data_IF_115547120340
#
_entry.id   IF_115547120340
#
_cell.length_a   1.000
_cell.length_b   1.000
_cell.length_c   1.000
_cell.angle_alpha   90.00
_cell.angle_beta   90.00
_cell.angle_gamma   90.00
#
_symmetry.space_group_name_H-M   'P 1'
#
loop_
_entity.id
_entity.type
_entity.pdbx_description
1 polymer ?
#
# COMPACT_ATOMS: atom_id res chain seq x y z
N UNK A 1 -32.66 -15.31 16.21
CA UNK A 1 -31.31 -14.58 15.28
C UNK A 1 -31.08 -13.30 15.91
N UNK A 2 -30.33 -13.00 16.74
CA UNK A 2 -29.70 -11.43 17.44
C UNK A 2 -29.74 -10.70 16.45
N UNK A 3 -30.09 -9.20 16.46
CA UNK A 3 -29.72 -8.25 15.37
C UNK A 3 -28.60 -7.86 15.49
N UNK A 4 -27.62 -8.56 14.63
CA UNK A 4 -26.19 -8.10 14.62
C UNK A 4 -26.18 -6.51 14.67
N UNK A 5 -25.32 -5.67 15.89
CA UNK A 5 -25.47 -4.27 16.35
C UNK A 5 -24.54 -4.27 15.13
N UNK A 6 -25.07 -2.90 13.94
CA UNK A 6 -24.31 -2.78 12.96
C UNK A 6 -23.99 -1.14 13.21
N UNK A 7 -22.87 -0.78 13.16
CA UNK A 7 -22.36 0.35 13.91
C UNK A 7 -21.03 0.92 12.76
N UNK A 8 -20.97 2.40 12.89
CA UNK A 8 -20.31 3.39 11.85
C UNK A 8 -18.75 2.75 12.28
N UNK A 9 -17.70 3.38 11.76
CA UNK A 9 -15.97 2.98 12.29
C UNK A 9 -16.13 3.99 13.36
N UNK A 10 -14.91 3.14 13.91
CA UNK A 10 -14.50 3.38 15.74
C UNK A 10 -13.76 4.75 15.46
N UNK A 11 -13.36 5.76 15.85
CA UNK A 11 -12.60 6.79 15.71
C UNK A 11 -11.41 6.35 15.98
N UNK A 12 -10.86 5.42 16.89
CA UNK A 12 -9.52 4.54 16.96
C UNK A 12 -9.23 3.68 15.63
N UNK A 13 -9.77 3.25 14.68
CA UNK A 13 -10.00 2.72 13.53
C UNK A 13 -9.46 4.31 12.43
N UNK A 14 -10.45 4.59 12.69
CA UNK A 14 -10.16 6.01 11.74
C UNK A 14 -8.91 6.74 11.88
N UNK A 15 -8.37 6.57 13.20
CA UNK A 15 -6.80 7.74 13.22
C UNK A 15 -6.07 5.96 13.05
N UNK A 16 -5.81 5.30 12.76
CA UNK A 16 -4.99 4.01 12.34
C UNK A 16 -4.83 3.84 11.14
N UNK A 17 -6.11 3.87 10.39
CA UNK A 17 -6.38 4.05 8.70
C UNK A 17 -5.50 5.49 8.63
N UNK A 18 -5.56 6.50 8.96
CA UNK A 18 -4.77 7.64 8.62
C UNK A 18 -3.43 7.74 8.64
N UNK A 19 -2.85 7.10 9.93
CA UNK A 19 -1.92 7.01 10.36
C UNK A 19 -0.95 6.17 9.60
N UNK A 20 -1.42 4.48 9.26
CA UNK A 20 -0.94 4.24 7.90
C UNK A 20 -0.98 4.65 6.77
N UNK A 21 -2.11 5.70 6.40
CA UNK A 21 -1.73 6.08 5.31
C UNK A 21 -0.79 7.31 5.25
N UNK A 22 -0.53 8.30 6.34
CA UNK A 22 0.74 9.11 6.18
C UNK A 22 1.81 8.45 6.63
N UNK A 23 1.75 7.02 6.94
CA UNK A 23 2.89 6.63 7.22
C UNK A 23 3.67 5.71 5.54
N UNK A 24 2.98 5.55 4.81
CA UNK A 24 3.07 5.32 3.26
C UNK A 24 3.29 6.22 2.46
N UNK A 25 2.93 7.81 2.80
CA UNK A 25 3.73 8.79 2.05
C UNK A 25 5.09 9.22 2.79
N UNK A 26 5.13 9.05 3.96
CA UNK A 26 6.46 9.49 4.76
C UNK A 26 7.51 8.15 4.00
N UNK A 27 7.49 6.68 3.97
CA UNK A 27 8.01 5.94 3.16
C UNK A 27 8.34 5.91 1.65
N UNK A 28 6.79 6.94 0.96
CA UNK A 28 7.18 7.22 -0.14
C UNK A 28 7.90 8.21 -0.68
N UNK A 29 8.39 9.12 -0.16
CA UNK A 29 8.96 10.28 0.15
C UNK A 29 9.90 10.07 0.13
N UNK A 30 10.55 9.26 0.99
CA UNK A 30 11.77 8.53 1.26
C UNK A 30 12.83 7.40 0.14
N UNK A 31 11.50 6.97 -0.26
CA UNK A 31 12.14 6.19 -1.56
C UNK A 31 12.10 7.25 -2.68
N UNK A 32 11.29 8.12 -3.05
CA UNK A 32 11.19 9.13 -3.81
C UNK A 32 12.28 10.00 -4.02
N UNK A 33 12.63 10.33 -2.61
CA UNK A 33 14.34 10.47 -2.51
C UNK A 33 15.61 9.38 -3.11
N UNK A 34 15.51 8.36 -2.70
CA UNK A 34 16.33 7.58 -3.70
C UNK A 34 16.75 7.21 -4.57
N UNK A 35 15.08 7.24 -5.69
CA UNK A 35 14.84 7.33 -6.95
C UNK A 35 15.41 8.26 -7.72
N UNK A 36 14.98 9.93 -6.87
CA UNK A 36 15.90 11.29 -7.06
C UNK A 36 17.48 10.86 -7.23
N UNK A 37 18.01 10.81 -6.35
CA UNK A 37 19.20 10.37 -6.08
C UNK A 37 19.88 9.22 -7.15
N UNK A 38 19.13 8.19 -7.71
CA UNK A 38 19.52 7.37 -8.43
C UNK A 38 19.20 7.54 -10.19
N UNK A 39 18.44 8.94 -10.48
CA UNK A 39 18.22 9.40 -11.31
C UNK A 39 19.42 10.56 -11.29
N UNK A 40 20.01 11.20 -10.75
CA UNK A 40 20.71 11.69 -10.75
C UNK A 40 22.19 11.65 -10.93
N UNK A 41 22.10 10.11 -9.74
CA UNK A 41 23.80 9.69 -10.09
C UNK A 41 24.95 10.29 -9.08
N UNK A 42 24.61 11.78 -8.28
CA UNK A 42 24.84 12.29 -7.05
C UNK A 42 23.87 12.98 -6.57
N UNK A 43 23.81 13.01 -5.08
CA UNK A 43 23.71 14.18 -4.05
C UNK A 43 24.22 15.25 -4.57
N UNK A 44 23.66 16.46 -4.58
CA UNK A 44 24.13 18.04 -4.85
C UNK A 44 22.86 18.82 -3.50
N UNK A 45 23.71 19.60 -2.79
CA UNK A 45 23.23 19.99 -1.78
C UNK A 45 23.86 21.71 -1.71
N UNK A 46 22.63 22.00 -3.18
CA UNK A 46 22.95 23.46 -3.83
C UNK A 46 22.27 24.13 -2.26
N UNK A 47 22.91 25.73 -1.96
CA UNK A 47 23.98 26.32 -2.68
C UNK A 47 25.11 26.08 -2.20
N UNK A 48 25.26 24.89 -0.64
CA UNK A 48 26.60 24.62 -0.42
C UNK A 48 27.37 23.74 -2.07
N UNK A 49 28.81 23.58 -1.56
CA UNK A 49 29.54 23.07 -2.58
C UNK A 49 30.16 21.47 -2.20
N UNK A 50 28.63 21.06 -2.25
CA UNK A 50 28.54 19.42 -1.34
C UNK A 50 27.78 18.99 -2.72
N UNK A 51 28.55 18.21 -3.15
CA UNK A 51 28.66 16.91 -4.62
C UNK A 51 29.25 15.67 -3.60
N UNK A 52 28.26 14.55 -3.97
CA UNK A 52 28.44 13.46 -3.80
C UNK A 52 27.99 12.82 -4.56
N UNK A 53 28.88 12.01 -5.03
CA UNK A 53 28.89 10.48 -6.51
C UNK A 53 27.92 9.46 -5.90
N UNK A 54 27.09 8.82 -6.29
CA UNK A 54 26.15 8.07 -6.01
C UNK A 54 25.79 6.97 -6.65
N UNK A 55 26.26 5.67 -6.66
CA UNK A 55 25.49 4.76 -7.44
C UNK A 55 24.47 3.65 -6.96
N UNK A 56 23.64 4.35 -6.81
CA UNK A 56 21.90 3.79 -6.09
C UNK A 56 21.96 2.63 -7.44
N UNK A 57 21.54 0.96 -7.03
CA UNK A 57 21.31 0.22 -7.82
C UNK A 57 19.87 0.28 -7.81
N UNK A 58 19.57 0.16 -9.23
CA UNK A 58 18.20 -0.53 -9.30
C UNK A 58 17.50 0.35 -11.20
N UNK A 59 16.27 -0.34 -11.58
CA UNK A 59 15.43 0.46 -12.53
C UNK A 59 14.69 1.31 -12.44
N UNK A 60 14.66 2.54 -13.02
CA UNK A 60 14.14 3.55 -13.36
C UNK A 60 12.52 3.55 -13.07
N UNK A 61 11.92 2.54 -13.58
CA UNK A 61 10.36 2.09 -14.40
C UNK A 61 10.09 1.65 -12.35
N UNK A 62 10.74 0.96 -11.61
CA UNK A 62 10.68 0.12 -10.41
C UNK A 62 10.89 1.34 -10.07
N UNK A 63 11.52 1.81 -9.32
CA UNK A 63 11.22 3.17 -8.35
C UNK A 63 10.16 3.72 -8.62
N UNK A 64 9.53 4.05 -9.94
CA UNK A 64 8.57 5.13 -10.36
C UNK A 64 6.94 3.96 -9.54
N UNK A 65 7.06 2.90 -9.93
CA UNK A 65 5.67 2.24 -9.59
C UNK A 65 5.85 2.16 -7.83
N UNK A 66 6.70 1.58 -7.44
CA UNK A 66 6.90 1.63 -5.98
C UNK A 66 6.56 2.83 -5.38
N UNK A 67 6.92 3.70 -5.62
CA UNK A 67 6.59 5.24 -5.54
C UNK A 67 5.32 5.52 -5.67
N UNK A 68 4.42 5.47 -6.81
CA UNK A 68 3.66 5.38 -6.73
C UNK A 68 2.46 4.41 -5.94
N UNK A 69 2.95 3.62 -5.75
CA UNK A 69 2.11 2.40 -4.95
C UNK A 69 2.37 2.72 -3.41
N UNK A 70 3.03 3.73 -3.00
CA UNK A 70 2.70 4.74 -1.72
C UNK A 70 2.13 5.73 -1.65
N UNK A 71 2.04 6.22 -2.60
CA UNK A 71 1.41 7.71 -2.62
C UNK A 71 -0.24 7.21 -3.13
N UNK A 72 -0.41 6.08 -3.55
CA UNK A 72 -1.91 5.74 -3.97
C UNK A 72 -2.29 4.75 -2.86
N UNK A 73 -1.46 3.92 -2.83
CA UNK A 73 -1.95 3.15 -1.22
C UNK A 73 -2.20 3.45 0.01
N UNK A 74 -1.25 4.97 0.43
CA UNK A 74 -1.52 6.08 1.28
C UNK A 74 -2.60 7.19 0.98
N UNK A 75 -2.90 7.22 0.11
CA UNK A 75 -4.48 8.11 -0.49
C UNK A 75 -5.77 7.01 0.08
N UNK A 76 -5.63 5.95 -0.26
CA UNK A 76 -6.75 4.81 -0.24
C UNK A 76 -6.64 4.41 1.09
N UNK A 77 -5.94 4.50 1.84
CA UNK A 77 -5.81 4.34 3.28
C UNK A 77 -6.74 5.35 4.12
N UNK A 78 -6.20 6.63 3.74
CA UNK A 78 -6.62 7.99 4.47
C UNK A 78 -8.35 8.11 3.97
N UNK A 79 -8.55 7.99 2.59
CA UNK A 79 -9.86 7.63 2.29
C UNK A 79 -10.69 6.69 2.60
N UNK A 80 -10.35 5.47 2.93
CA UNK A 80 -10.96 4.86 3.69
C UNK A 80 -11.61 5.16 5.13
N UNK A 81 -10.39 5.41 5.50
CA UNK A 81 -11.11 6.23 7.15
C UNK A 81 -11.92 7.09 7.23
N UNK A 82 -12.06 8.08 6.08
CA UNK A 82 -13.04 8.67 5.78
C UNK A 82 -14.44 8.17 5.47
N UNK A 83 -14.18 7.43 4.78
CA UNK A 83 -15.68 6.08 3.79
C UNK A 83 -16.22 5.40 4.82
N UNK A 84 -15.04 4.83 6.04
CA UNK A 84 -15.61 4.18 7.20
C UNK A 84 -17.10 4.73 7.86
N UNK A 85 -17.30 6.30 7.86
CA UNK A 85 -18.43 6.70 8.57
C UNK A 85 -20.08 6.34 7.87
N UNK A 86 -19.82 6.31 6.58
CA UNK A 86 -20.83 5.33 5.70
C UNK A 86 -21.39 4.29 5.61
N UNK A 87 -20.12 3.69 6.05
CA UNK A 87 -20.14 2.13 6.17
C UNK A 87 -21.39 2.02 7.51
N UNK A 88 -22.35 1.12 7.25
CA UNK A 88 -22.84 0.08 8.12
C UNK A 88 -22.47 -1.65 8.20
N UNK A 89 -21.65 -1.99 9.43
CA UNK A 89 -20.69 -3.06 9.10
C UNK A 89 -20.69 -3.23 10.98
N UNK A 90 -20.95 -5.14 11.11
CA UNK A 90 -20.31 -5.52 12.59
C UNK A 90 -19.07 -5.39 12.69
N UNK A 91 -19.02 -5.17 14.14
CA UNK A 91 -17.61 -5.11 14.96
C UNK A 91 -16.56 -6.57 14.22
N UNK A 92 -16.76 -7.27 13.73
CA UNK A 92 -15.94 -8.28 12.88
C UNK A 92 -15.85 -8.25 11.51
N UNK A 93 -17.20 -7.30 10.67
CA UNK A 93 -16.21 -7.03 8.94
C UNK A 93 -15.40 -5.91 9.23
N UNK A 94 -15.87 -4.85 10.13
CA UNK A 94 -14.65 -3.82 10.29
C UNK A 94 -13.36 -4.31 10.72
N UNK A 95 -13.23 -5.33 11.87
CA UNK A 95 -11.86 -6.16 11.82
C UNK A 95 -11.36 -6.31 10.06
N UNK A 96 -12.17 -6.85 9.41
CA UNK A 96 -12.09 -7.66 8.03
C UNK A 96 -11.27 -6.21 7.31
N UNK A 97 -12.30 -5.44 6.98
CA UNK A 97 -11.85 -4.43 6.71
C UNK A 97 -10.44 -3.87 6.93
N UNK A 98 -10.48 -3.57 8.24
CA UNK A 98 -8.85 -3.09 8.60
C UNK A 98 -7.60 -3.48 8.80
N UNK A 99 -7.68 -4.66 8.67
CA UNK A 99 -6.71 -5.98 8.29
C UNK A 99 -6.50 -5.93 6.69
N UNK A 100 -7.25 -6.23 6.13
CA UNK A 100 -7.52 -6.34 4.20
C UNK A 100 -7.23 -4.89 3.80
N UNK A 101 -7.18 -3.75 4.65
CA UNK A 101 -6.90 -2.34 3.85
C UNK A 101 -5.14 -2.03 4.18
N UNK A 102 -4.36 -2.78 5.80
CA UNK A 102 -3.59 -2.75 5.68
C UNK A 102 -2.57 -3.70 5.44
N UNK A 103 -3.12 -4.83 5.17
CA UNK A 103 -2.45 -5.39 3.87
C UNK A 103 -1.92 -5.22 3.16
N UNK A 104 -3.33 -4.94 2.27
CA UNK A 104 -3.12 -4.16 0.62
C UNK A 104 -2.23 -3.14 0.66
N UNK A 105 -2.66 -2.16 1.82
CA UNK A 105 -1.60 -0.96 1.29
C UNK A 105 0.13 -1.52 1.45
N UNK A 106 0.15 -1.74 2.57
CA UNK A 106 1.96 -2.05 2.94
C UNK A 106 2.62 -3.30 2.10
N UNK A 107 1.88 -4.28 1.57
CA UNK A 107 2.04 -5.21 1.03
C UNK A 107 2.35 -5.63 -1.13
N UNK A 108 1.09 -4.31 -1.17
CA UNK A 108 1.78 -3.67 -2.53
C UNK A 108 2.59 -3.08 -2.66
N UNK A 109 2.65 -2.20 -1.71
CA UNK A 109 4.05 -1.06 -1.84
C UNK A 109 5.40 -1.67 -1.37
N UNK A 110 5.85 -2.72 -0.43
CA UNK A 110 7.15 -2.91 0.14
C UNK A 110 7.56 -3.73 -0.83
N UNK A 111 7.36 -4.78 -1.52
CA UNK A 111 7.80 -5.93 -2.68
C UNK A 111 7.63 -4.97 -4.17
N UNK A 112 6.97 -3.95 -3.93
CA UNK A 112 7.21 -3.53 -5.21
C UNK A 112 8.32 -2.56 -5.51
N UNK A 113 9.08 -1.96 -4.02
CA UNK A 113 10.04 -1.19 -3.96
C UNK A 113 11.35 -2.24 -3.65
N UNK A 114 11.12 -2.94 -3.33
CA UNK A 114 11.67 -4.22 -3.33
C UNK A 114 12.52 -4.26 -4.66
N UNK A 115 10.95 -5.34 -5.80
CA UNK A 115 11.52 -5.07 -7.38
C UNK A 115 12.32 -4.11 -7.72
N UNK A 116 12.42 -2.88 -7.58
CA UNK A 116 13.09 -1.51 -7.75
C UNK A 116 14.40 -2.01 -7.76
N UNK A 117 15.00 -2.55 -6.64
CA UNK A 117 16.36 -2.67 -6.37
C UNK A 117 17.17 -4.57 -7.04
N UNK A 118 16.14 -5.20 -7.09
CA UNK A 118 16.44 -6.45 -7.17
C UNK A 118 16.57 -6.83 -9.29
N UNK A 119 15.85 -6.01 -9.53
CA UNK A 119 14.97 -5.87 -11.04
C UNK A 119 14.38 -7.08 -11.29
N UNK A 120 13.66 -7.90 -10.46
CA UNK A 120 12.74 -8.43 -9.95
C UNK A 120 10.72 -8.08 -10.33
N UNK A 121 10.02 -9.03 -10.43
CA UNK A 121 8.74 -8.55 -10.82
C UNK A 121 8.21 -9.32 -9.86
N UNK A 122 8.54 -10.56 -9.21
CA UNK A 122 7.49 -11.42 -8.31
C UNK A 122 6.11 -11.95 -9.12
N UNK A 123 5.92 -11.93 -10.15
CA UNK A 123 4.80 -12.32 -10.90
C UNK A 123 4.55 -13.67 -11.05
N UNK A 124 5.63 -14.37 -11.15
CA UNK A 124 5.68 -15.93 -11.51
C UNK A 124 6.58 -16.71 -10.21
N UNK A 125 6.49 -17.14 -9.53
CA UNK A 125 7.40 -18.05 -8.93
C UNK A 125 8.37 -19.21 -9.96
N UNK A 126 9.84 -19.05 -9.27
CA UNK A 126 10.99 -18.95 -10.27
C UNK A 126 11.03 -18.14 -11.67
N UNK A 127 10.33 -16.52 -11.78
CA UNK A 127 11.12 -15.14 -12.55
C UNK A 127 9.92 -15.26 -13.52
N UNK A 128 9.58 -16.76 -13.90
CA UNK A 128 8.83 -16.84 -15.03
C UNK A 128 9.52 -15.47 -16.71
N UNK A 129 8.51 -14.61 -16.87
CA UNK A 129 9.53 -13.94 -17.72
C UNK A 129 10.09 -12.67 -17.68
N UNK A 130 10.29 -12.65 -16.61
CA UNK A 130 11.16 -11.85 -15.37
C UNK A 130 12.50 -12.25 -14.97
N UNK A 131 12.95 -11.40 -14.33
CA UNK A 131 14.12 -12.03 -13.21
C UNK A 131 14.38 -13.12 -12.50
N UNK A 132 14.69 -14.27 -12.86
CA UNK A 132 14.71 -15.13 -11.77
C UNK A 132 15.70 -14.92 -10.55
N UNK A 133 15.02 -15.81 -9.08
CA UNK A 133 16.00 -16.05 -8.18
C UNK A 133 14.86 -16.06 -6.63
N UNK A 134 15.81 -16.45 -5.42
CA UNK A 134 15.52 -15.70 -4.72
C UNK A 134 14.67 -14.55 -4.13
N UNK A 135 15.18 -13.64 -4.76
CA UNK A 135 14.07 -12.41 -4.20
C UNK A 135 13.17 -11.93 -4.57
N UNK A 136 13.11 -12.54 -6.28
CA UNK A 136 11.88 -13.49 -7.22
C UNK A 136 10.80 -14.10 -6.51
N UNK A 137 11.03 -14.90 -5.84
CA UNK A 137 10.08 -15.66 -5.17
C UNK A 137 10.03 -15.80 -3.72
N UNK A 138 10.63 -14.90 -3.03
CA UNK A 138 9.94 -14.33 -2.04
C UNK A 138 9.01 -13.01 -2.19
N UNK A 139 9.40 -11.94 -2.87
CA UNK A 139 8.43 -10.95 -3.43
C UNK A 139 7.13 -12.03 -3.89
N UNK A 140 7.54 -12.68 -4.98
CA UNK A 140 6.35 -13.76 -5.21
C UNK A 140 4.98 -14.34 -3.82
N UNK A 141 6.20 -14.75 -2.88
CA UNK A 141 5.25 -15.33 -2.23
C UNK A 141 4.26 -13.86 -1.29
N UNK A 142 4.82 -13.23 -1.09
CA UNK A 142 4.38 -11.70 -0.43
C UNK A 142 3.48 -11.41 -1.27
N UNK A 143 3.27 -11.29 -2.31
CA UNK A 143 2.26 -10.88 -3.58
C UNK A 143 0.46 -11.24 -3.58
N UNK A 144 0.64 -12.80 -2.67
CA UNK A 144 -0.58 -13.99 -2.35
C UNK A 144 -1.50 -13.20 -1.47
N UNK A 145 -0.95 -12.54 0.06
CA UNK A 145 -1.98 -11.42 0.92
C UNK A 145 -2.53 -11.11 0.17
N UNK A 146 -1.93 -9.35 -0.52
CA UNK A 146 -2.27 -8.90 -0.88
C UNK A 146 -3.63 -9.07 -2.43
N UNK A 147 -3.03 -9.85 -2.89
CA UNK A 147 -4.18 -10.42 -3.49
C UNK A 147 -5.14 -10.85 -3.15
N UNK A 148 -5.42 -11.43 -2.42
CA UNK A 148 -6.72 -12.09 -1.27
C UNK A 148 -7.08 -10.95 -0.88
N UNK A 149 -6.54 -10.08 0.07
CA UNK A 149 -7.18 -9.12 0.45
C UNK A 149 -7.76 -7.67 0.14
N UNK A 150 -7.38 -7.62 -1.43
CA UNK A 150 -7.97 -6.80 -1.81
C UNK A 150 -9.73 -7.08 -2.73
N UNK A 151 -9.38 -8.36 -2.62
CA UNK A 151 -11.04 -8.84 -2.88
C UNK A 151 -12.19 -8.34 -1.99
N UNK A 152 -11.29 -8.92 -0.48
CA UNK A 152 -12.04 -9.07 0.64
C UNK A 152 -12.48 -7.63 0.68
N UNK A 153 -11.64 -6.59 0.97
CA UNK A 153 -11.58 -5.43 0.63
C UNK A 153 -12.97 -4.15 0.43
N UNK A 154 -12.75 -4.50 -1.20
CA UNK A 154 -13.58 -4.20 -1.75
C UNK A 154 -15.00 -4.75 -1.58
N UNK A 155 -15.01 -6.14 -1.16
CA UNK A 155 -16.25 -6.63 -1.01
C UNK A 155 -17.22 -6.50 0.10
N UNK A 156 -16.51 -6.24 1.20
CA UNK A 156 -16.83 -5.46 2.51
C UNK A 156 -17.34 -4.25 2.11
N UNK A 157 -16.51 -3.41 1.81
CA UNK A 157 -16.81 -2.08 1.65
C UNK A 157 -18.11 -1.92 1.16
N UNK A 158 -18.26 -2.47 -0.55
CA UNK A 158 -19.57 -2.44 -1.08
C UNK A 158 -20.66 -2.85 -0.12
N UNK A 159 -20.79 -4.20 0.69
CA UNK A 159 -21.28 -4.86 1.56
C UNK A 159 -21.29 -3.67 2.67
N UNK A 160 -21.25 -2.77 3.35
CA UNK A 160 -21.22 -1.66 3.58
C UNK A 160 -21.82 -0.76 3.65
N UNK A 161 -21.44 0.08 2.27
CA UNK A 161 -22.22 0.95 1.54
C UNK A 161 -23.63 0.60 1.24
N UNK A 162 -23.83 -0.49 0.74
CA UNK A 162 -25.48 -1.06 0.14
C UNK A 162 -25.97 -1.22 1.25
N UNK A 163 -25.52 -1.19 2.85
CA UNK A 163 -26.58 -1.44 3.60
C UNK A 163 -27.18 0.23 4.42
N UNK A 164 -25.63 0.74 4.44
CA UNK A 164 -25.96 2.43 4.72
C UNK A 164 -27.27 3.10 4.12
N UNK A 165 -27.18 2.81 2.55
CA UNK A 165 -28.11 3.02 1.59
C UNK A 165 -29.50 3.02 2.18
N UNK A 166 -29.87 1.65 2.16
CA UNK A 166 -30.96 0.59 2.42
C UNK A 166 -31.67 1.40 3.84
N UNK A 167 -30.26 1.67 4.88
CA UNK A 167 -31.30 2.19 6.02
C UNK A 167 -31.22 3.69 5.99
N UNK A 168 -30.43 4.46 5.15
CA UNK A 168 -30.89 5.92 5.10
C UNK A 168 -32.15 6.05 4.25
N UNK A 169 -32.63 5.43 2.86
CA UNK A 169 -33.95 5.41 2.38
C UNK A 169 -35.01 5.36 2.97
#
# INVERSE_FOLDING_TARGET
MSQAEHSTITPRMQTLLLLNGVGLFIVGIVFGWTWFFHLLGEIVLWPLPIQIEVDIPGDSRGFRMGHMEAITHGLLLMAFAFTGQFMRLSQKEYTVFFWSALINGWLFTLPAMANAFYGTRGLAFGGGPFKPGLANDIIYLFGWPPVVAVHILFAVVVIGLVRHLRASA
#
